data_IF_806125774692
#
_entry.id   IF_806125774692
#
_cell.length_a   1.000
_cell.length_b   1.000
_cell.length_c   1.000
_cell.angle_alpha   90.00
_cell.angle_beta   90.00
_cell.angle_gamma   90.00
#
_symmetry.space_group_name_H-M   'P 1'
#
loop_
_entity.id
_entity.type
_entity.pdbx_description
1 polymer ?
#
# COMPACT_ATOMS: atom_id res chain seq x y z
N UNK A 1 -12.08 8.14 12.10
CA UNK A 1 -13.42 7.18 10.96
C UNK A 1 -14.18 6.55 11.79
N UNK A 2 -15.59 5.69 12.23
CA UNK A 2 -16.48 5.14 12.69
C UNK A 2 -15.43 3.71 12.30
N UNK A 3 -14.62 3.20 11.87
CA UNK A 3 -14.46 2.10 11.40
C UNK A 3 -13.41 1.45 12.39
N UNK A 4 -13.14 2.10 12.49
CA UNK A 4 -11.23 1.65 13.83
C UNK A 4 -12.26 0.79 14.92
N UNK A 5 -13.92 0.98 15.42
CA UNK A 5 -14.40 0.89 16.47
C UNK A 5 -14.92 -0.35 16.15
N UNK A 6 -15.35 -0.85 14.91
CA UNK A 6 -15.92 -2.10 14.63
C UNK A 6 -15.24 -3.14 15.82
N UNK A 7 -16.40 -4.21 16.48
CA UNK A 7 -15.41 -5.27 17.15
C UNK A 7 -14.53 -5.86 16.34
N UNK A 8 -14.62 -6.21 14.80
CA UNK A 8 -13.36 -6.90 14.81
C UNK A 8 -12.32 -6.39 14.59
N UNK A 9 -12.35 -5.35 14.77
CA UNK A 9 -10.28 -4.55 14.36
C UNK A 9 -9.47 -4.85 15.49
N UNK A 10 -10.18 -5.29 16.81
CA UNK A 10 -9.22 -5.61 17.51
C UNK A 10 -8.94 -6.67 17.18
N UNK A 11 -9.28 -7.75 16.96
CA UNK A 11 -9.34 -8.83 16.50
C UNK A 11 -8.02 -9.03 15.67
N UNK A 12 -8.10 -7.94 14.10
CA UNK A 12 -7.15 -8.21 13.00
C UNK A 12 -5.62 -7.37 13.93
N UNK A 13 -5.77 -6.19 14.98
CA UNK A 13 -4.76 -5.90 15.69
C UNK A 13 -4.36 -7.17 16.27
N UNK A 14 -4.42 -8.09 17.12
CA UNK A 14 -4.08 -9.27 18.04
C UNK A 14 -3.43 -9.76 17.06
N UNK A 15 -4.36 -10.23 16.12
CA UNK A 15 -3.67 -11.08 15.42
C UNK A 15 -2.70 -10.84 14.47
N UNK A 16 -2.69 -9.49 14.16
CA UNK A 16 -1.14 -8.98 12.91
C UNK A 16 -0.05 -8.74 14.36
N UNK A 17 -0.58 -8.44 15.55
CA UNK A 17 0.99 -8.50 16.17
C UNK A 17 1.27 -9.66 16.65
N UNK A 18 0.26 -10.85 16.37
CA UNK A 18 0.48 -12.58 17.18
C UNK A 18 1.73 -13.19 16.61
N UNK A 19 2.48 -13.52 17.54
CA UNK A 19 3.52 -14.41 16.82
C UNK A 19 3.40 -14.85 15.44
N UNK A 20 2.08 -15.49 14.84
CA UNK A 20 1.91 -16.02 13.36
C UNK A 20 2.06 -14.38 12.97
N UNK A 21 1.97 -13.38 13.11
CA UNK A 21 2.25 -12.18 12.33
C UNK A 21 1.07 -12.37 11.20
N UNK A 22 -0.27 -12.44 11.24
CA UNK A 22 -1.04 -12.53 9.79
C UNK A 22 -0.54 -11.52 9.01
N UNK A 23 -0.43 -11.64 7.89
CA UNK A 23 -0.95 -10.46 6.80
C UNK A 23 -2.07 -9.81 6.59
N UNK A 24 -1.75 -8.92 6.63
CA UNK A 24 -3.26 -7.61 6.51
C UNK A 24 -2.78 -6.66 5.07
N UNK A 25 -3.49 -6.47 4.59
CA UNK A 25 -3.42 -5.62 3.49
C UNK A 25 -4.82 -4.28 3.38
N UNK A 26 -4.45 -3.17 3.58
CA UNK A 26 -5.15 -1.65 3.83
C UNK A 26 -4.92 -0.95 2.46
N UNK A 27 -5.75 -1.20 1.33
CA UNK A 27 -6.16 -0.26 0.12
C UNK A 27 -7.15 0.76 0.30
N UNK A 28 -6.71 1.52 -0.35
CA UNK A 28 -7.10 3.29 -0.64
C UNK A 28 -7.84 3.53 0.86
N UNK A 29 -9.45 3.42 1.16
CA UNK A 29 -9.41 3.73 2.80
C UNK A 29 -9.17 2.48 3.81
N UNK A 30 -8.66 1.52 2.93
CA UNK A 30 -8.36 0.42 4.39
C UNK A 30 -6.99 1.07 4.82
N UNK A 31 -6.21 1.50 3.60
CA UNK A 31 -5.01 2.14 4.37
C UNK A 31 -5.29 2.98 5.39
N UNK A 32 -6.20 4.30 5.31
CA UNK A 32 -6.48 5.09 6.16
C UNK A 32 -7.14 4.23 7.79
N UNK A 33 -7.98 3.14 7.41
CA UNK A 33 -8.28 2.43 8.29
C UNK A 33 -7.21 2.28 9.42
N UNK A 34 -5.97 1.40 8.70
CA UNK A 34 -4.92 1.00 9.37
C UNK A 34 -3.92 1.90 9.91
N UNK A 35 -3.86 3.31 9.45
CA UNK A 35 -3.47 4.36 10.23
C UNK A 35 -3.99 5.17 11.43
N UNK A 36 -5.60 4.94 11.57
CA UNK A 36 -6.33 5.05 12.39
C UNK A 36 -6.44 4.05 13.48
N UNK A 37 -6.30 3.14 13.33
CA UNK A 37 -5.45 1.66 14.28
C UNK A 37 -4.65 1.42 14.57
N UNK A 38 -3.83 2.46 14.37
CA UNK A 38 -2.38 2.59 15.10
C UNK A 38 -1.47 1.06 14.82
N UNK A 39 -1.99 0.30 13.15
CA UNK A 39 -1.26 -1.15 13.07
C UNK A 39 0.01 -0.19 12.29
N UNK A 40 -0.45 0.91 11.54
CA UNK A 40 0.88 1.68 10.52
C UNK A 40 0.62 2.85 10.99
N UNK A 41 2.27 3.48 11.06
CA UNK A 41 2.33 5.13 11.36
C UNK A 41 1.39 6.67 10.55
N UNK A 42 1.39 7.50 11.09
CA UNK A 42 1.04 8.52 10.07
C UNK A 42 -0.21 8.99 9.94
N UNK A 43 -1.01 9.59 8.90
CA UNK A 43 -2.54 9.68 8.80
C UNK A 43 -2.37 9.85 7.27
N UNK A 44 -3.53 10.04 7.32
CA UNK A 44 -4.33 10.19 5.93
C UNK A 44 -4.99 11.50 5.71
N UNK A 45 -4.61 12.53 5.00
CA UNK A 45 -5.25 13.89 4.67
C UNK A 45 -5.79 13.50 3.33
N UNK A 46 -6.89 15.22 3.36
CA UNK A 46 -7.44 15.65 1.80
C UNK A 46 -6.12 15.85 0.61
N UNK A 47 -6.33 15.25 -0.31
CA UNK A 47 -5.69 15.77 -1.59
C UNK A 47 -5.05 17.38 -1.05
N UNK A 48 -3.93 17.35 -1.40
CA UNK A 48 -3.51 18.85 -2.03
C UNK A 48 -4.65 19.86 -2.50
N UNK A 49 -4.95 19.10 -3.96
CA UNK A 49 -5.65 20.30 -5.05
C UNK A 49 -6.94 20.04 -4.37
N UNK A 50 -7.71 19.44 -3.17
CA UNK A 50 -8.72 19.37 -2.73
C UNK A 50 -10.00 18.45 -3.87
N UNK A 51 -9.55 18.00 -4.95
CA UNK A 51 -10.29 17.36 -5.94
C UNK A 51 -10.17 15.63 -5.87
N UNK A 52 -11.22 15.12 -6.13
CA UNK A 52 -11.20 13.70 -6.74
C UNK A 52 -10.31 13.10 -7.63
N UNK A 53 -9.53 12.45 -7.58
CA UNK A 53 -8.64 12.00 -8.54
C UNK A 53 -8.64 10.20 -9.15
N UNK A 54 -9.26 10.13 -10.30
CA UNK A 54 -9.21 8.56 -10.48
C UNK A 54 -8.28 8.74 -12.23
N UNK A 55 -7.12 7.89 -12.12
CA UNK A 55 -6.06 7.74 -13.05
C UNK A 55 -5.12 6.58 -13.08
N UNK A 56 -4.78 6.17 -13.99
CA UNK A 56 -3.73 5.33 -14.02
C UNK A 56 -2.39 5.18 -13.30
N UNK A 57 -1.74 5.18 -12.60
CA UNK A 57 -0.34 5.82 -11.67
C UNK A 57 0.59 4.82 -11.73
N UNK A 58 1.78 5.11 -12.24
CA UNK A 58 2.89 4.57 -11.65
C UNK A 58 3.49 4.06 -10.49
N UNK A 59 3.88 3.30 -10.11
CA UNK A 59 4.53 3.27 -8.71
C UNK A 59 5.84 2.75 -9.16
N UNK A 60 7.24 2.84 -8.33
CA UNK A 60 7.93 1.79 -7.72
C UNK A 60 8.35 1.18 -6.23
N UNK A 61 8.48 0.11 -6.54
CA UNK A 61 8.78 -0.90 -5.29
C UNK A 61 10.02 -0.40 -4.71
N UNK A 62 9.96 -0.17 -3.51
CA UNK A 62 10.75 0.11 -2.32
C UNK A 62 11.09 -0.86 -1.70
N UNK A 63 10.34 -1.60 -1.49
CA UNK A 63 10.76 -2.40 -0.54
C UNK A 63 9.91 -3.89 -1.28
N UNK A 64 10.49 -4.50 -1.58
CA UNK A 64 10.12 -6.38 -1.59
C UNK A 64 9.81 -7.58 -0.87
N UNK A 65 10.22 -6.86 0.35
CA UNK A 65 10.71 -8.11 1.46
C UNK A 65 9.11 -8.22 2.39
N UNK A 66 8.27 -7.61 1.62
CA UNK A 66 6.97 -7.70 2.85
C UNK A 66 6.31 -9.36 2.77
N UNK A 67 5.03 -9.38 3.37
CA UNK A 67 4.74 -10.28 2.90
C UNK A 67 3.69 -10.13 1.73
N UNK A 68 3.50 -8.64 1.10
CA UNK A 68 2.80 -8.66 -0.10
C UNK A 68 3.30 -7.58 -1.25
N UNK A 69 4.30 -8.11 -1.47
CA UNK A 69 5.64 -7.57 -2.32
C UNK A 69 7.26 -8.41 -2.41
N UNK A 70 6.66 -9.83 -2.32
CA UNK A 70 7.79 -10.72 -2.35
C UNK A 70 7.87 -11.31 -3.80
N UNK A 71 7.02 -10.87 -4.51
CA UNK A 71 6.94 -11.33 -6.52
C UNK A 71 7.35 -10.05 -6.88
N UNK A 72 7.76 -9.00 -6.16
CA UNK A 72 8.44 -8.33 -6.92
C UNK A 72 10.05 -8.05 -6.95
N UNK A 73 10.53 -7.14 -8.20
CA UNK A 73 11.77 -6.76 -7.96
C UNK A 73 11.87 -5.24 -7.22
N UNK A 74 12.90 -5.32 -6.08
CA UNK A 74 13.42 -3.86 -6.12
C UNK A 74 13.54 -3.11 -6.75
N UNK A 75 12.20 -2.06 -6.73
CA UNK A 75 13.18 -0.55 -8.01
C UNK A 75 12.27 -0.85 -9.07
N UNK A 76 11.13 -2.15 -9.07
CA UNK A 76 10.34 -2.60 -10.12
C UNK A 76 9.31 -1.34 -10.36
N UNK A 77 9.16 -0.88 -11.64
CA UNK A 77 7.90 -0.21 -11.63
C UNK A 77 6.70 -1.01 -12.34
N UNK A 78 5.59 -0.37 -11.60
CA UNK A 78 4.52 -0.96 -11.57
C UNK A 78 3.19 -0.42 -11.96
N UNK A 79 2.38 -0.47 -12.70
CA UNK A 79 1.11 1.03 -13.24
C UNK A 79 -0.55 0.08 -12.14
N UNK A 80 -0.75 0.79 -11.84
CA UNK A 80 -2.30 0.51 -10.73
C UNK A 80 -2.97 1.80 -10.44
N UNK A 81 -4.29 1.50 -10.77
CA UNK A 81 -5.05 2.67 -10.91
C UNK A 81 -5.04 3.23 -9.25
N UNK A 82 -5.23 4.55 -9.42
CA UNK A 82 -5.70 5.06 -8.18
C UNK A 82 -6.82 5.98 -8.21
N UNK A 83 -7.61 5.89 -6.96
CA UNK A 83 -8.84 6.48 -6.85
C UNK A 83 -9.27 6.85 -5.67
N UNK A 84 -8.63 8.42 -5.26
CA UNK A 84 -8.83 8.90 -3.84
C UNK A 84 -8.86 10.64 -3.90
N UNK A 85 -9.49 10.95 -3.02
CA UNK A 85 -9.78 11.83 -2.47
C UNK A 85 -9.08 12.36 -1.22
N UNK A 86 -9.09 11.28 -0.54
CA UNK A 86 -8.26 11.85 0.95
C UNK A 86 -7.20 11.01 0.74
N UNK A 87 -6.44 10.80 0.05
CA UNK A 87 -5.05 10.21 -0.34
C UNK A 87 -3.18 10.66 -0.40
N UNK A 88 -3.43 11.81 0.83
CA UNK A 88 -2.36 12.23 0.88
C UNK A 88 -1.84 11.85 2.46
N UNK A 89 -0.44 11.15 2.50
CA UNK A 89 -0.15 10.65 3.48
C UNK A 89 0.97 11.81 4.14
N UNK A 90 0.62 11.97 5.52
CA UNK A 90 1.06 12.55 6.45
C UNK A 90 1.94 11.55 7.24
N UNK A 91 3.16 12.08 7.90
CA UNK A 91 4.02 11.78 9.00
C UNK A 91 4.88 13.11 9.47
N UNK A 92 4.87 12.92 10.91
CA UNK A 92 5.80 14.39 11.16
C UNK A 92 7.45 13.42 10.67
N UNK A 93 8.47 14.42 10.46
CA UNK A 93 9.37 14.16 9.93
C UNK A 93 10.70 13.25 10.50
N UNK A 94 10.21 12.61 11.98
CA UNK A 94 10.91 11.61 12.77
C UNK A 94 10.22 10.57 12.35
N UNK A 95 9.32 10.43 11.95
CA UNK A 95 8.46 9.20 11.82
C UNK A 95 9.00 8.79 10.06
N UNK A 96 9.09 10.12 9.59
CA UNK A 96 9.12 9.79 7.78
C UNK A 96 10.82 9.29 7.98
N UNK A 97 11.83 9.97 8.94
CA UNK A 97 13.42 9.63 9.35
C UNK A 97 13.18 7.74 9.05
N UNK A 98 12.27 7.33 10.03
CA UNK A 98 12.42 6.14 10.68
C UNK A 98 11.54 5.33 9.76
N UNK A 99 10.66 5.43 8.58
CA UNK A 99 10.05 4.78 7.75
C UNK A 99 11.51 4.41 6.29
N UNK A 100 12.03 5.96 6.18
CA UNK A 100 13.52 5.79 5.19
C UNK A 100 14.31 4.69 5.31
N UNK A 101 14.75 5.04 6.90
CA UNK A 101 15.73 3.86 7.52
C UNK A 101 15.56 2.73 7.84
N UNK A 102 14.11 2.73 7.89
CA UNK A 102 14.06 0.66 8.49
C UNK A 102 13.49 0.43 6.51
N UNK A 103 13.54 0.99 6.40
CA UNK A 103 12.91 0.26 4.47
C UNK A 103 11.87 0.09 4.36
N UNK A 104 10.80 0.93 5.36
CA UNK A 104 9.57 0.43 5.12
C UNK A 104 8.44 1.09 4.48
N UNK A 105 8.95 2.08 3.83
CA UNK A 105 8.36 2.40 2.70
C UNK A 105 8.50 1.45 1.45
N UNK A 106 6.88 0.70 1.74
CA UNK A 106 6.97 0.02 0.25
C UNK A 106 6.57 0.43 -1.23
N UNK A 107 5.98 1.80 -1.24
CA UNK A 107 5.61 1.87 -2.98
C UNK A 107 6.18 3.64 -2.86
N UNK A 108 6.44 4.67 -4.05
CA UNK A 108 6.70 5.24 -3.89
C UNK A 108 5.92 6.00 -5.28
N UNK A 109 5.38 6.84 -5.44
CA UNK A 109 4.97 7.65 -6.68
C UNK A 109 5.89 8.09 -7.56
N UNK A 110 5.87 7.63 -8.90
CA UNK A 110 7.14 7.70 -9.86
C UNK A 110 6.31 9.22 -11.08
N UNK A 111 7.15 10.18 -11.02
CA UNK A 111 6.93 11.16 -11.78
C UNK A 111 6.06 11.68 -10.89
N UNK A 112 5.08 12.50 -11.00
CA UNK A 112 4.10 13.24 -10.07
C UNK A 112 3.40 12.80 -9.49
N UNK A 113 3.15 13.23 -8.33
CA UNK A 113 3.06 12.78 -7.25
C UNK A 113 1.27 13.65 -6.89
N UNK A 114 0.35 12.83 -6.90
CA UNK A 114 -1.27 13.02 -7.47
C UNK A 114 -1.73 13.24 -6.40
N UNK A 115 -1.54 13.19 -4.89
CA UNK A 115 -1.92 13.45 -3.54
C UNK A 115 -1.14 14.82 -3.16
N UNK A 116 0.09 14.91 -3.08
CA UNK A 116 0.68 15.69 -2.48
C UNK A 116 1.32 15.13 -1.45
N UNK A 117 1.69 13.64 -0.98
CA UNK A 117 2.23 12.15 -0.39
C UNK A 117 3.26 12.89 0.28
N UNK A 118 3.95 13.13 1.64
CA UNK A 118 4.95 13.12 1.97
C UNK A 118 6.31 12.36 1.39
N UNK A 119 7.28 12.86 0.74
CA UNK A 119 8.26 11.89 0.12
C UNK A 119 7.82 10.80 -0.96
N UNK A 120 6.95 11.23 -1.59
CA UNK A 120 6.31 10.55 -2.93
C UNK A 120 5.83 9.42 -2.26
N UNK A 121 5.57 9.17 -0.88
CA UNK A 121 5.15 7.68 -0.73
C UNK A 121 3.25 7.36 -1.11
N UNK A 122 3.38 6.60 -1.46
CA UNK A 122 2.58 5.77 -1.70
C UNK A 122 1.74 4.35 -1.07
N UNK A 123 2.68 3.90 -0.55
CA UNK A 123 2.15 2.76 0.25
C UNK A 123 3.53 2.81 1.73
N UNK A 124 2.96 2.52 2.94
CA UNK A 124 4.08 1.58 3.84
C UNK A 124 3.56 0.42 3.98
N UNK A 125 4.51 -0.43 5.15
CA UNK A 125 4.62 -1.75 5.87
C UNK A 125 5.03 -1.10 7.02
N UNK A 126 4.26 -1.96 8.45
CA UNK A 126 4.85 -2.28 10.18
C UNK A 126 6.21 -3.12 9.88
N UNK A 127 6.84 -2.26 10.54
CA UNK A 127 8.13 -3.21 11.13
C UNK A 127 8.66 -4.89 10.91
N UNK A 128 7.46 -5.06 11.26
CA UNK A 128 7.56 -6.79 10.79
C UNK A 128 7.44 -7.30 9.32
N UNK A 129 6.95 -6.42 8.50
CA UNK A 129 6.83 -6.37 7.27
C UNK A 129 5.51 -7.10 6.55
N UNK A 130 4.41 -7.95 7.88
CA UNK A 130 2.70 -8.48 7.67
C UNK A 130 2.11 -7.18 7.07
N UNK A 131 1.98 -6.16 7.90
CA UNK A 131 0.81 -5.34 7.21
C UNK A 131 1.55 -4.27 6.28
N UNK A 132 0.54 -4.21 5.33
CA UNK A 132 0.86 -3.14 4.12
C UNK A 132 0.26 -2.09 4.54
N UNK A 133 0.01 -0.97 3.95
CA UNK A 133 -0.70 0.01 3.57
C UNK A 133 -0.62 0.64 2.12
N UNK A 134 -1.62 0.77 1.20
CA UNK A 134 -1.71 1.10 0.20
C UNK A 134 -2.60 1.77 -0.45
N UNK A 135 -2.37 3.28 -1.11
CA UNK A 135 -3.50 4.43 -1.55
C UNK A 135 -3.99 3.73 -3.01
N UNK A 136 -3.41 3.24 -4.06
CA UNK A 136 -3.66 2.90 -5.61
C UNK A 136 -4.49 1.15 -5.29
N UNK A 137 -4.72 0.82 -6.09
CA UNK A 137 -5.81 -0.13 -6.05
C UNK A 137 -5.16 -1.01 -7.48
N UNK A 138 -4.30 -1.97 -6.72
CA UNK A 138 -3.32 -3.13 -7.41
C UNK A 138 -4.78 -4.48 -7.79
N UNK A 139 -5.91 -4.38 -7.01
CA UNK A 139 -6.85 -5.16 -7.46
C UNK A 139 -7.74 -5.68 -8.42
N UNK A 140 -7.46 -3.87 -9.48
CA UNK A 140 -8.19 -3.61 -10.44
C UNK A 140 -6.99 -3.68 -11.56
N UNK A 141 -5.67 -4.48 -11.21
CA UNK A 141 -4.82 -4.78 -12.17
C UNK A 141 -4.17 -6.35 -12.11
N UNK A 142 -5.23 -7.18 -11.57
CA UNK A 142 -5.06 -8.92 -11.59
C UNK A 142 -5.42 -9.35 -12.85
N UNK A 143 -6.64 -9.28 -13.66
CA UNK A 143 -6.77 -9.72 -14.94
C UNK A 143 -6.35 -8.73 -15.98
N UNK A 144 -6.30 -9.65 -17.27
CA UNK A 144 -5.79 -8.73 -18.65
C UNK A 144 -7.48 -8.39 -19.16
N UNK A 145 -7.83 -7.17 -19.39
CA UNK A 145 -8.75 -6.16 -19.78
C UNK A 145 -8.99 -5.51 -18.92
N UNK A 146 -9.31 -5.33 -17.68
CA UNK A 146 -9.86 -4.62 -16.43
C UNK A 146 -8.77 -3.50 -16.22
N UNK A 147 -7.43 -3.23 -16.47
CA UNK A 147 -6.26 -2.60 -15.63
C UNK A 147 -5.87 -1.38 -16.70
N UNK A 148 -5.10 -0.96 -16.34
CA UNK A 148 -4.66 0.60 -17.03
C UNK A 148 -3.77 -0.53 -18.33
N UNK A 149 -4.20 0.33 -19.37
CA UNK A 149 -3.21 0.23 -20.49
C UNK A 149 -2.07 0.63 -20.87
N UNK A 150 -0.76 -0.49 -20.60
CA UNK A 150 0.19 0.08 -20.75
C UNK A 150 0.61 0.47 -22.17
N UNK A 151 2.27 0.88 -21.55
CA UNK A 151 2.65 2.21 -23.08
C UNK A 151 2.94 0.94 -24.35
N UNK A 152 2.96 -0.01 -23.93
CA UNK A 152 3.28 -1.02 -25.22
C UNK A 152 1.84 -1.74 -25.69
N UNK A 153 0.96 -1.22 -25.15
CA UNK A 153 -0.96 -1.68 -25.86
C UNK A 153 -1.19 -2.89 -24.85
N UNK A 154 -0.90 -3.06 -23.86
CA UNK A 154 -1.25 -4.53 -22.84
C UNK A 154 -1.80 -4.28 -21.95
N UNK A 155 -2.53 -4.64 -21.57
CA UNK A 155 -3.38 -4.63 -19.96
C UNK A 155 -2.78 -4.80 -18.85
N UNK A 156 -2.19 -4.03 -18.10
CA UNK A 156 -0.92 -4.64 -16.88
C UNK A 156 -1.74 -5.54 -15.93
N UNK A 157 -1.10 -6.49 -15.84
CA UNK A 157 -1.69 -7.08 -14.37
C UNK A 157 -0.61 -7.23 -13.11
N UNK A 158 -0.07 -6.32 -13.26
CA UNK A 158 1.34 -5.83 -11.96
C UNK A 158 0.45 -5.92 -10.91
N UNK A 159 -0.85 -5.68 -10.46
CA UNK A 159 -1.46 -6.47 -9.23
C UNK A 159 -1.43 -7.42 -8.60
N UNK A 160 -1.45 -8.52 -10.04
CA UNK A 160 -1.61 -10.00 -9.26
C UNK A 160 -0.23 -10.11 -8.30
N UNK A 161 0.73 -9.48 -8.38
CA UNK A 161 2.07 -9.85 -7.93
C UNK A 161 1.41 -9.80 -6.11
N UNK A 162 0.62 -8.90 -5.58
CA UNK A 162 0.52 -8.77 -4.25
C UNK A 162 -0.16 -9.74 -3.52
N UNK A 163 -1.14 -10.76 -4.37
CA UNK A 163 -1.97 -11.93 -4.18
C UNK A 163 -0.79 -13.31 -4.32
N UNK A 164 0.06 -13.23 -5.29
CA UNK A 164 0.60 -13.94 -5.56
C UNK A 164 2.12 -14.30 -4.18
N UNK A 165 2.16 -12.71 -3.30
CA UNK A 165 3.15 -12.75 -2.37
C UNK A 165 2.67 -13.50 -1.26
N UNK A 166 1.49 -13.00 -0.95
CA UNK A 166 0.67 -13.67 0.15
C UNK A 166 0.79 -15.15 0.05
N UNK A 167 0.25 -15.63 -0.99
CA UNK A 167 0.27 -17.09 -1.32
C UNK A 167 1.73 -17.68 -1.13
N UNK A 168 2.64 -17.03 -1.89
CA UNK A 168 4.52 -17.55 -1.90
C UNK A 168 4.57 -17.54 -0.13
N UNK A 169 4.25 -16.76 0.57
CA UNK A 169 4.47 -16.38 2.45
C UNK A 169 3.45 -17.21 2.66
N UNK A 170 2.70 -17.63 2.57
CA UNK A 170 1.68 -18.90 3.59
C UNK A 170 2.46 -20.50 3.19
N UNK A 171 2.67 -20.63 2.18
CA UNK A 171 3.28 -21.86 1.75
C UNK A 171 4.25 -22.10 2.18
N UNK A 172 5.39 -20.72 2.20
CA UNK A 172 6.64 -21.18 3.34
C UNK A 172 6.75 -20.77 4.41
N UNK A 173 5.87 -20.62 4.85
CA UNK A 173 5.63 -20.55 6.82
C UNK A 173 4.97 -21.95 6.95
N UNK A 174 5.01 -23.02 6.03
CA UNK A 174 4.82 -24.56 6.46
C UNK A 174 6.18 -25.05 6.63
#
# INVERSE_FOLDING_TARGET
AIARFAPLMSKIVDAANSEAKLPVLGICNGFQVLTEVHLLPGSMVKNDHLKFICRDQTLRVENNRTAWTNQYEQGQEITVVLKNQDGQYVADEKTLDELEGEGRVAFRYVGWNPNGSRRGIAGITNAAGNVVGLMPHPEHAVEPGFSPLGADGHYSTDGLGFFASVLSRLVEAK
#
